data_IF_416287692502
#
_entry.id   IF_416287692502
#
_cell.length_a   1.000
_cell.length_b   1.000
_cell.length_c   1.000
_cell.angle_alpha   90.00
_cell.angle_beta   90.00
_cell.angle_gamma   90.00
#
_symmetry.space_group_name_H-M   'P 1'
#
loop_
_entity.id
_entity.type
_entity.pdbx_description
1 polymer ?
#
# COMPACT_ATOMS: atom_id res chain seq x y z
N UNK A 1 24.27 -45.37 -6.14
CA UNK A 1 24.86 -44.11 -5.56
C UNK A 1 24.25 -42.73 -5.55
N UNK A 2 23.29 -43.20 -4.32
CA UNK A 2 21.71 -42.36 -4.19
C UNK A 2 21.81 -40.81 -3.69
N UNK A 3 22.27 -39.70 -4.20
CA UNK A 3 22.24 -38.24 -3.92
C UNK A 3 21.13 -38.33 -2.93
N UNK A 4 21.25 -37.96 -1.43
CA UNK A 4 20.49 -37.41 -0.80
C UNK A 4 20.32 -36.11 -0.95
N UNK A 5 19.13 -35.53 -1.33
CA UNK A 5 19.06 -34.12 -1.88
C UNK A 5 19.04 -33.74 -0.62
N UNK A 6 19.62 -32.80 -0.01
CA UNK A 6 18.97 -32.19 1.38
C UNK A 6 18.49 -31.39 1.60
N UNK A 7 17.82 -30.85 2.26
CA UNK A 7 16.67 -30.07 2.72
C UNK A 7 17.30 -28.52 1.98
N UNK A 8 16.23 -28.18 0.78
CA UNK A 8 16.19 -27.17 0.07
C UNK A 8 16.15 -25.92 1.20
N UNK A 9 17.00 -24.79 1.01
CA UNK A 9 16.49 -23.85 1.75
C UNK A 9 15.68 -22.54 0.90
N UNK A 10 14.85 -23.07 -0.24
CA UNK A 10 14.29 -22.51 -1.10
C UNK A 10 12.63 -22.23 -0.42
N UNK A 11 12.56 -21.04 -0.44
CA UNK A 11 11.83 -19.98 0.76
C UNK A 11 11.92 -19.61 2.31
N UNK A 12 12.99 -19.56 2.83
CA UNK A 12 13.79 -19.69 3.92
C UNK A 12 13.55 -18.18 3.95
N UNK A 13 13.12 -17.34 4.97
CA UNK A 13 13.47 -16.34 5.43
C UNK A 13 13.55 -15.74 6.56
N UNK A 14 14.51 -15.02 7.14
CA UNK A 14 14.62 -14.81 8.63
C UNK A 14 14.27 -12.90 8.82
N UNK A 15 13.05 -12.95 10.13
CA UNK A 15 12.83 -11.75 10.31
C UNK A 15 13.22 -11.36 11.82
N UNK A 16 13.54 -9.99 11.60
CA UNK A 16 13.74 -9.54 13.02
C UNK A 16 12.94 -8.00 13.34
N UNK A 17 11.98 -8.00 13.85
CA UNK A 17 10.75 -7.25 14.10
C UNK A 17 11.08 -6.07 15.61
N UNK A 18 10.25 -5.25 15.91
CA UNK A 18 9.70 -4.27 16.24
C UNK A 18 8.48 -4.19 16.30
N UNK A 19 7.81 -3.92 16.24
CA UNK A 19 6.58 -3.55 16.41
C UNK A 19 6.42 -1.83 16.22
N UNK A 20 5.72 -1.62 15.40
CA UNK A 20 5.76 0.30 14.88
C UNK A 20 7.37 0.47 15.36
N UNK A 21 8.33 0.12 15.45
CA UNK A 21 9.80 0.78 15.40
C UNK A 21 10.75 0.48 13.77
N UNK A 22 11.26 -0.92 13.98
CA UNK A 22 11.84 -1.23 12.69
C UNK A 22 11.15 -3.01 12.32
N UNK A 23 11.41 -3.62 10.87
CA UNK A 23 11.63 -4.53 10.51
C UNK A 23 13.04 -4.65 9.66
N UNK A 24 13.52 -5.98 9.88
CA UNK A 24 14.74 -6.38 8.91
C UNK A 24 14.45 -7.58 8.99
N UNK A 25 14.35 -7.80 7.51
CA UNK A 25 14.13 -9.26 6.67
C UNK A 25 15.47 -9.56 5.75
N UNK A 26 15.31 -10.64 6.08
CA UNK A 26 16.26 -11.31 4.99
C UNK A 26 16.07 -12.58 4.31
N UNK A 27 16.35 -12.88 3.48
CA UNK A 27 15.75 -13.50 2.03
C UNK A 27 16.81 -14.19 2.12
N UNK A 28 17.34 -15.90 2.34
CA UNK A 28 18.04 -16.75 2.82
C UNK A 28 18.29 -17.13 1.20
N UNK A 29 17.86 -17.80 0.29
CA UNK A 29 17.86 -17.86 -1.09
C UNK A 29 18.71 -16.84 -1.73
N UNK A 30 18.06 -15.16 -1.79
CA UNK A 30 18.38 -14.23 -2.13
C UNK A 30 19.77 -13.78 -1.86
N UNK A 31 20.04 -14.01 -0.98
CA UNK A 31 21.07 -13.31 0.03
C UNK A 31 20.45 -11.34 0.30
N UNK A 32 19.33 -11.24 0.28
CA UNK A 32 19.27 -10.01 0.00
C UNK A 32 18.48 -9.71 1.76
N UNK A 33 18.45 -8.36 1.75
CA UNK A 33 17.97 -7.77 3.56
C UNK A 33 17.38 -6.27 2.74
N UNK A 34 16.20 -6.37 3.50
CA UNK A 34 15.52 -5.36 3.56
C UNK A 34 15.28 -4.77 5.12
N UNK A 35 15.19 -3.40 5.19
CA UNK A 35 15.15 -2.58 6.06
C UNK A 35 14.24 -1.92 6.31
N UNK A 36 13.03 -1.65 7.00
CA UNK A 36 11.90 -0.74 7.75
C UNK A 36 12.73 -0.25 8.48
N UNK A 37 12.47 1.22 8.83
CA UNK A 37 12.21 2.30 9.83
C UNK A 37 10.71 3.10 9.94
N UNK A 38 10.53 2.76 11.21
CA UNK A 38 8.79 3.20 10.99
C UNK A 38 8.98 3.98 12.35
N UNK A 39 8.55 5.85 12.28
CA UNK A 39 8.38 6.70 13.57
C UNK A 39 7.24 7.71 13.25
N UNK A 40 6.72 7.52 14.14
CA UNK A 40 5.40 8.65 14.45
C UNK A 40 6.10 9.59 15.30
N UNK A 41 5.78 10.71 14.27
CA UNK A 41 5.96 12.61 15.02
C UNK A 41 5.04 13.46 15.43
N UNK A 42 4.83 14.22 15.96
CA UNK A 42 3.48 15.03 16.02
C UNK A 42 3.89 17.12 15.22
N UNK A 43 2.94 16.58 14.03
CA UNK A 43 2.94 18.28 13.80
C UNK A 43 1.42 18.23 13.95
N UNK A 44 1.79 20.13 14.78
CA UNK A 44 0.66 20.85 15.48
C UNK A 44 -0.68 19.89 16.27
N UNK A 45 0.16 18.75 16.81
CA UNK A 45 -0.70 18.13 17.33
C UNK A 45 -1.03 16.69 17.23
N UNK A 46 -1.17 16.74 15.28
CA UNK A 46 -1.59 15.93 14.51
C UNK A 46 -0.30 14.88 14.40
N UNK A 47 -0.59 13.71 14.32
CA UNK A 47 0.13 12.64 13.94
C UNK A 47 0.97 12.33 12.59
N UNK A 48 2.21 12.72 12.10
CA UNK A 48 2.91 12.21 11.06
C UNK A 48 3.66 10.82 11.14
N UNK A 49 2.57 10.01 10.51
CA UNK A 49 3.43 8.76 10.55
C UNK A 49 4.60 8.75 9.10
N UNK A 50 6.01 8.12 9.90
CA UNK A 50 6.70 7.81 8.65
C UNK A 50 7.09 6.85 8.64
N UNK A 51 7.54 6.13 7.69
CA UNK A 51 8.01 4.74 7.07
C UNK A 51 9.81 5.06 5.98
N UNK A 52 10.66 4.33 6.75
CA UNK A 52 11.76 4.47 5.73
C UNK A 52 12.10 2.60 5.16
N UNK A 53 12.15 2.48 4.45
CA UNK A 53 12.72 1.48 3.58
C UNK A 53 13.64 1.18 2.75
N UNK A 54 14.35 0.29 2.54
CA UNK A 54 15.48 0.21 2.26
C UNK A 54 15.98 -1.49 1.74
N UNK A 55 15.85 -1.96 0.87
CA UNK A 55 16.25 -2.79 0.22
C UNK A 55 17.89 -2.88 -0.77
N UNK A 56 18.86 -4.16 0.47
CA UNK A 56 19.84 -3.93 -0.74
C UNK A 56 19.87 -4.57 -2.20
N UNK A 57 19.58 -5.58 -2.33
CA UNK A 57 19.44 -5.99 -3.62
C UNK A 57 19.12 -5.56 -4.63
N UNK A 58 18.03 -4.88 -4.64
CA UNK A 58 17.15 -3.81 -5.75
C UNK A 58 18.13 -2.64 -5.32
N UNK A 59 18.55 -2.40 -4.60
CA UNK A 59 19.76 -1.54 -3.96
C UNK A 59 18.44 -0.24 -3.88
N UNK A 60 17.01 -0.52 -3.59
CA UNK A 60 15.88 0.66 -3.81
C UNK A 60 15.50 1.61 -2.54
N UNK A 61 15.69 2.46 -2.18
CA UNK A 61 15.57 3.08 -0.85
C UNK A 61 13.97 3.74 -1.35
N UNK A 62 13.01 3.99 0.03
CA UNK A 62 11.70 4.85 -0.63
C UNK A 62 11.71 5.80 1.25
N UNK A 63 10.36 6.35 0.75
CA UNK A 63 10.09 7.14 2.28
C UNK A 63 8.14 7.14 2.25
N UNK A 64 7.56 6.75 2.83
CA UNK A 64 6.54 6.74 3.09
C UNK A 64 5.98 7.99 4.11
N UNK A 65 5.24 9.02 4.27
CA UNK A 65 4.56 9.61 4.88
C UNK A 65 3.05 9.69 4.99
N UNK A 66 2.45 9.95 6.41
CA UNK A 66 1.18 9.85 6.31
C UNK A 66 0.99 10.85 7.60
N UNK A 67 0.26 11.77 6.81
CA UNK A 67 -0.41 13.40 8.07
C UNK A 67 -1.84 12.50 8.60
N UNK A 68 -1.68 12.62 9.53
CA UNK A 68 -3.73 12.03 10.02
C UNK A 68 -4.01 13.39 10.45
N UNK A 69 -5.19 14.15 10.20
CA UNK A 69 -5.37 15.74 10.26
C UNK A 69 -6.67 14.80 11.51
N UNK A 70 -7.53 13.65 11.09
CA UNK A 70 -8.43 13.40 12.23
C UNK A 70 -9.46 11.94 11.62
N UNK A 71 -10.16 11.74 11.96
CA UNK A 71 -10.62 10.28 11.79
C UNK A 71 -11.25 10.08 10.20
N UNK A 72 -11.46 11.28 9.63
CA UNK A 72 -11.89 11.56 8.35
C UNK A 72 -11.23 11.67 7.12
N UNK A 73 -9.55 12.88 7.32
CA UNK A 73 -9.03 13.71 6.47
C UNK A 73 -7.50 12.56 7.26
N UNK A 74 -6.67 12.06 5.67
CA UNK A 74 -5.48 12.00 6.18
C UNK A 74 -4.80 12.39 4.35
N UNK A 75 -3.92 12.81 4.27
CA UNK A 75 -2.98 13.31 3.21
C UNK A 75 -1.58 11.98 3.51
N UNK A 76 -1.04 11.80 2.66
CA UNK A 76 -0.03 10.75 2.10
C UNK A 76 0.84 10.90 1.38
N UNK A 77 2.10 10.84 1.18
CA UNK A 77 2.94 11.01 0.38
C UNK A 77 4.25 9.98 0.16
N UNK A 78 4.85 9.65 -0.86
CA UNK A 78 5.66 8.49 -1.02
C UNK A 78 6.65 9.16 -1.93
N UNK A 79 8.30 8.91 -1.79
CA UNK A 79 9.26 9.16 -2.86
C UNK A 79 10.20 7.99 -2.85
N UNK A 80 9.75 7.50 -3.93
CA UNK A 80 11.09 6.61 -3.97
C UNK A 80 12.77 6.81 -4.46
N UNK A 81 13.20 6.84 -4.10
CA UNK A 81 14.69 7.68 -4.22
C UNK A 81 15.41 7.21 -5.85
N UNK A 82 15.26 5.73 -6.21
CA UNK A 82 15.76 5.13 -7.36
C UNK A 82 15.06 5.70 -8.50
N UNK A 83 13.96 5.98 -8.70
CA UNK A 83 12.89 6.20 -9.95
C UNK A 83 13.08 8.16 -9.72
N UNK A 84 12.99 8.74 -8.37
CA UNK A 84 13.02 9.94 -8.26
C UNK A 84 10.84 10.33 -8.00
N UNK A 85 10.48 9.17 -7.95
CA UNK A 85 8.95 9.58 -7.90
C UNK A 85 8.74 9.92 -6.73
N UNK A 86 7.05 11.11 -6.70
CA UNK A 86 6.98 11.25 -5.46
C UNK A 86 5.30 10.84 -6.23
N UNK A 87 4.63 10.56 -5.22
CA UNK A 87 3.20 9.88 -5.46
C UNK A 87 2.46 10.88 -4.37
N UNK A 88 1.80 11.48 -4.30
CA UNK A 88 0.55 12.30 -3.45
C UNK A 88 -0.61 11.97 -3.20
N UNK A 89 -1.49 11.47 -2.33
CA UNK A 89 -2.45 11.18 -1.79
C UNK A 89 -3.17 11.46 -0.40
N UNK A 90 -4.91 12.68 -0.80
CA UNK A 90 -5.09 12.63 0.29
C UNK A 90 -6.82 11.60 0.06
N UNK A 91 -6.85 11.45 1.61
CA UNK A 91 -8.10 10.32 1.69
C UNK A 91 -9.17 11.63 2.86
N UNK A 92 -10.48 11.48 2.11
CA UNK A 92 -11.53 11.87 2.90
C UNK A 92 -12.46 10.93 2.83
N UNK A 93 -13.11 10.21 4.32
CA UNK A 93 -14.44 9.66 4.56
C UNK A 93 -15.15 10.65 4.74
N UNK A 94 -15.92 10.97 4.04
CA UNK A 94 -17.62 11.61 4.17
C UNK A 94 -18.67 10.42 5.04
N UNK A 95 -18.93 11.14 6.03
CA UNK A 95 -19.72 10.33 6.71
C UNK A 95 -19.81 8.94 7.27
N UNK A 96 -18.12 8.70 7.35
CA UNK A 96 -18.54 7.46 7.79
C UNK A 96 -18.60 6.17 6.81
N UNK A 97 -18.89 6.88 5.45
CA UNK A 97 -19.84 5.30 4.57
C UNK A 97 -19.12 5.46 3.19
N UNK A 98 -18.69 6.83 2.58
CA UNK A 98 -17.92 6.81 1.52
C UNK A 98 -16.19 7.90 1.43
N UNK A 99 -15.51 7.08 0.68
CA UNK A 99 -14.22 7.30 0.84
C UNK A 99 -13.79 8.01 -0.80
N UNK A 100 -13.07 8.89 -0.50
CA UNK A 100 -12.76 9.67 -1.57
C UNK A 100 -11.35 10.07 -1.77
N UNK A 101 -10.16 9.11 -2.68
CA UNK A 101 -9.07 9.41 -2.57
C UNK A 101 -8.37 9.48 -4.10
N UNK A 102 -8.19 11.01 -4.22
CA UNK A 102 -7.47 11.52 -5.38
C UNK A 102 -5.90 11.41 -5.11
N UNK A 103 -5.01 11.27 -5.78
CA UNK A 103 -3.78 10.83 -6.01
C UNK A 103 -2.82 11.77 -7.11
N UNK A 104 -1.85 12.08 -6.88
CA UNK A 104 -0.84 12.23 -7.81
C UNK A 104 0.11 12.20 -8.18
N UNK A 105 0.61 11.33 -9.29
CA UNK A 105 2.17 11.19 -9.79
C UNK A 105 3.12 11.72 -10.43
N UNK A 106 3.62 12.42 -9.47
CA UNK A 106 5.17 13.37 -10.09
C UNK A 106 5.32 12.79 -11.90
N UNK A 107 6.01 11.70 -11.35
CA UNK A 107 6.87 11.50 -13.09
C UNK A 107 6.39 11.09 -14.07
N UNK A 108 4.79 10.66 -13.47
CA UNK A 108 3.83 9.96 -14.57
C UNK A 108 2.89 11.83 -15.24
N UNK A 109 2.81 12.72 -14.74
CA UNK A 109 2.49 13.77 -14.74
C UNK A 109 0.97 13.31 -14.77
N UNK A 110 0.51 12.33 -14.05
CA UNK A 110 -1.14 11.77 -13.93
C UNK A 110 -1.74 12.20 -12.37
N UNK A 111 -3.16 12.25 -12.75
CA UNK A 111 -4.18 11.88 -11.72
C UNK A 111 -4.62 10.86 -11.86
N UNK A 112 -4.98 10.06 -10.70
CA UNK A 112 -5.41 9.07 -10.34
C UNK A 112 -6.86 9.22 -9.07
N UNK A 113 -7.63 8.65 -9.49
CA UNK A 113 -8.63 8.51 -8.15
C UNK A 113 -9.63 7.31 -8.24
N UNK A 114 -9.61 7.26 -6.73
CA UNK A 114 -10.92 6.12 -6.45
C UNK A 114 -11.26 6.72 -5.09
N UNK A 115 -12.85 5.64 -5.34
CA UNK A 115 -13.81 5.91 -4.35
C UNK A 115 -14.03 4.79 -3.93
N UNK A 116 -14.89 4.94 -2.70
CA UNK A 116 -15.50 3.66 -2.21
C UNK A 116 -16.63 3.89 -1.35
N UNK A 117 -17.53 2.78 -1.10
CA UNK A 117 -18.85 3.67 -0.42
C UNK A 117 -19.51 2.26 -0.11
N UNK A 118 -19.89 2.04 1.13
CA UNK A 118 -20.80 1.36 2.14
C UNK A 118 -22.17 1.49 1.05
N UNK A 119 -22.61 0.00 1.01
CA UNK A 119 -24.19 -0.13 0.54
C UNK A 119 -24.85 -1.03 1.18
N UNK A 120 -25.06 -0.90 2.52
CA UNK A 120 -25.42 -2.13 3.81
C UNK A 120 -24.38 -2.36 4.16
N UNK A 121 -24.07 -4.39 3.42
CA UNK A 121 -23.01 -4.92 4.31
C UNK A 121 -22.09 -5.06 3.21
N UNK A 122 -22.29 -4.33 1.96
CA UNK A 122 -21.54 -4.10 0.88
C UNK A 122 -20.55 -3.47 0.77
N UNK A 123 -19.40 -3.43 -0.44
CA UNK A 123 -18.56 -2.22 -0.61
C UNK A 123 -18.60 -1.81 -1.79
N UNK A 124 -18.83 -1.31 -2.63
CA UNK A 124 -18.77 -0.67 -3.81
C UNK A 124 -17.28 0.14 -3.94
N UNK A 125 -16.12 -0.57 -5.00
CA UNK A 125 -15.18 0.71 -5.00
C UNK A 125 -15.02 0.90 -6.71
N UNK A 126 -15.01 1.93 -7.21
CA UNK A 126 -14.36 2.60 -8.58
C UNK A 126 -13.02 3.14 -8.49
N UNK A 127 -11.97 3.27 -9.49
CA UNK A 127 -11.07 3.44 -9.57
C UNK A 127 -10.88 3.89 -11.01
N UNK A 128 -9.80 5.24 -11.54
CA UNK A 128 -9.72 5.75 -12.41
C UNK A 128 -8.23 5.77 -12.14
N UNK A 129 -7.65 5.45 -13.41
CA UNK A 129 -6.25 5.85 -13.61
C UNK A 129 -5.74 6.41 -14.89
N UNK A 130 -5.53 7.57 -14.70
CA UNK A 130 -5.08 8.57 -16.41
C UNK A 130 -4.42 8.21 -17.02
N UNK A 131 -2.70 7.77 -16.29
CA UNK A 131 -1.72 7.00 -17.01
C UNK A 131 -2.11 5.90 -17.54
N UNK A 132 -2.90 4.94 -17.28
CA UNK A 132 -2.93 3.78 -17.99
C UNK A 132 -4.22 3.88 -18.51
N UNK A 133 -5.32 4.74 -18.58
CA UNK A 133 -6.01 5.18 -18.80
C UNK A 133 -7.27 3.53 -18.58
N UNK A 134 -7.11 3.18 -17.14
CA UNK A 134 -7.78 2.29 -16.31
C UNK A 134 -9.04 2.59 -15.75
N UNK A 135 -10.16 2.19 -16.25
CA UNK A 135 -11.06 1.83 -15.17
C UNK A 135 -11.53 0.68 -14.32
N UNK A 136 -11.59 0.92 -12.97
CA UNK A 136 -11.64 -0.57 -12.66
C UNK A 136 -12.99 -0.06 -11.49
N UNK A 137 -14.13 -1.59 -11.43
CA UNK A 137 -14.96 -1.46 -10.62
C UNK A 137 -15.03 -2.50 -9.84
N UNK A 138 -14.92 -2.58 -8.00
CA UNK A 138 -14.90 -3.49 -7.72
C UNK A 138 -16.37 -3.54 -6.93
N UNK A 139 -17.00 -4.73 -6.58
CA UNK A 139 -17.93 -5.17 -5.71
C UNK A 139 -17.93 -6.14 -4.68
N UNK A 140 -18.01 -6.12 -3.37
CA UNK A 140 -17.69 -6.86 -2.39
C UNK A 140 -18.67 -7.46 -1.72
N UNK A 141 -19.42 -8.16 -1.91
CA UNK A 141 -21.03 -8.61 -1.20
C UNK A 141 -20.44 -9.12 0.65
N UNK A 142 -20.74 -8.78 1.23
CA UNK A 142 -20.38 -9.61 2.57
C UNK A 142 -21.71 -10.19 3.16
N UNK A 143 -22.16 -11.12 2.84
CA UNK A 143 -23.26 -11.42 3.27
C UNK A 143 -23.33 -13.11 4.34
N UNK A 144 -23.73 -12.80 5.61
CA UNK A 144 -23.57 -14.18 6.49
C UNK A 144 -24.48 -15.58 5.74
N UNK A 145 -25.70 -15.09 4.87
CA UNK A 145 -26.41 -16.15 4.62
C UNK A 145 -26.23 -16.42 3.32
N UNK A 146 -25.99 -15.75 2.69
CA UNK A 146 -25.59 -16.52 0.69
C UNK A 146 -24.28 -16.45 0.99
N UNK A 147 -22.91 -16.28 1.64
CA UNK A 147 -21.81 -16.58 0.90
C UNK A 147 -20.93 -15.47 0.72
N UNK A 148 -19.96 -14.95 0.50
CA UNK A 148 -19.27 -13.89 0.32
C UNK A 148 -18.61 -13.83 -1.11
N UNK A 149 -18.71 -13.18 -1.93
CA UNK A 149 -18.09 -12.92 -3.06
C UNK A 149 -17.54 -11.61 -3.80
N UNK A 150 -16.92 -11.27 -4.53
CA UNK A 150 -16.18 -10.59 -5.10
C UNK A 150 -15.95 -10.47 -6.58
N UNK A 151 -16.66 -8.97 -6.99
CA UNK A 151 -16.80 -9.02 -8.51
C UNK A 151 -15.91 -7.74 -8.80
N UNK A 152 -15.34 -8.12 -9.94
CA UNK A 152 -13.74 -7.28 -10.38
C UNK A 152 -13.98 -6.68 -11.90
N UNK A 153 -14.44 -5.73 -12.21
CA UNK A 153 -14.33 -5.50 -13.71
C UNK A 153 -13.59 -4.54 -13.97
N UNK A 154 -12.79 -4.60 -15.39
CA UNK A 154 -11.73 -3.71 -15.73
C UNK A 154 -12.03 -3.11 -17.55
N UNK A 155 -11.50 -2.03 -17.37
CA UNK A 155 -12.15 -1.54 -18.96
C UNK A 155 -10.95 -0.77 -19.03
N UNK A 156 -10.31 -0.78 -19.93
CA UNK A 156 -9.15 -0.26 -21.21
C UNK A 156 -10.52 0.71 -22.09
N UNK A 157 -9.68 2.11 -21.50
CA UNK A 157 -9.98 3.44 -22.54
C UNK A 157 -9.23 3.77 -23.45
#
# INVERSE_FOLDING_TARGET
MTDATGPSLNGLSLSLEKPGSFIIDYDVPKQDVMFQFMNTVRIWGKPLNLTYTHGRGENWTAVDGTLVFDSANKLSADYAFDSRNCKVKYSYVHRGKSTFEPSYDFVKNSWDFAMSRLCGDDIVRASYRTSTRVLGMEWHKNSTFNGTFKVLQVYLS
#
